data_IF_487406786995
#
_entry.id   IF_487406786995
#
_cell.length_a   1.000
_cell.length_b   1.000
_cell.length_c   1.000
_cell.angle_alpha   90.00
_cell.angle_beta   90.00
_cell.angle_gamma   90.00
#
_symmetry.space_group_name_H-M   'P 1'
#
loop_
_entity.id
_entity.type
_entity.pdbx_description
1 polymer ?
#
# COMPACT_ATOMS: atom_id res chain seq x y z
N UNK A 1 -31.37 1.94 8.90
CA UNK A 1 -29.47 1.28 9.72
C UNK A 1 -29.98 1.23 10.91
N UNK A 2 -29.66 -0.38 11.52
CA UNK A 2 -29.98 -1.39 12.73
C UNK A 2 -29.02 -0.77 13.97
N UNK A 3 -28.29 0.01 13.36
CA UNK A 3 -27.24 0.89 14.66
C UNK A 3 -26.34 -0.33 15.24
N UNK A 4 -26.26 -1.40 14.38
CA UNK A 4 -25.03 -2.66 14.35
C UNK A 4 -24.13 -2.77 13.67
N UNK A 5 -22.87 -3.58 13.64
CA UNK A 5 -22.11 -3.68 13.01
C UNK A 5 -21.42 -5.41 13.49
N UNK A 6 -20.91 -6.14 12.18
CA UNK A 6 -20.72 -7.17 12.33
C UNK A 6 -19.22 -7.62 12.12
N UNK A 7 -18.95 -9.09 12.89
CA UNK A 7 -17.69 -9.11 13.05
C UNK A 7 -16.71 -9.29 11.61
N UNK A 8 -16.85 -9.38 10.69
CA UNK A 8 -16.45 -9.24 9.15
C UNK A 8 -16.32 -7.96 8.91
N UNK A 9 -17.59 -7.05 9.04
CA UNK A 9 -16.85 -5.45 9.28
C UNK A 9 -15.46 -4.99 9.62
N UNK A 10 -15.76 -5.45 11.07
CA UNK A 10 -15.22 -4.67 12.08
C UNK A 10 -14.12 -5.45 12.16
N UNK A 11 -13.36 -6.66 11.74
CA UNK A 11 -12.03 -7.17 12.07
C UNK A 11 -11.31 -6.78 10.82
N UNK A 12 -11.79 -6.27 8.97
CA UNK A 12 -11.54 -5.59 8.09
C UNK A 12 -11.21 -4.22 8.43
N UNK A 13 -11.99 -3.17 9.30
CA UNK A 13 -11.91 -2.11 10.00
C UNK A 13 -10.41 -1.88 10.94
N UNK A 14 -10.34 -3.18 11.76
CA UNK A 14 -9.20 -3.26 12.35
C UNK A 14 -8.03 -3.71 11.92
N UNK A 15 -8.31 -4.41 11.45
CA UNK A 15 -6.92 -4.97 10.34
C UNK A 15 -6.43 -3.48 9.12
N UNK A 16 -6.83 -2.99 8.68
CA UNK A 16 -6.87 -1.47 7.86
C UNK A 16 -6.43 -0.87 8.75
N UNK A 17 -6.99 -0.34 9.88
CA UNK A 17 -6.67 1.14 10.40
C UNK A 17 -5.06 0.46 11.22
N UNK A 18 -4.68 -0.17 11.54
CA UNK A 18 -3.09 -1.10 12.15
C UNK A 18 -2.17 -0.74 10.89
N UNK A 19 -2.93 -2.23 9.56
CA UNK A 19 -1.58 -1.98 8.74
C UNK A 19 -1.34 -0.77 7.85
N UNK A 20 -2.56 0.51 7.91
CA UNK A 20 -1.93 1.30 7.06
C UNK A 20 -1.24 2.31 8.10
N UNK A 21 -1.46 2.58 9.48
CA UNK A 21 -0.17 3.10 10.57
C UNK A 21 1.02 2.68 9.99
N UNK A 22 1.18 1.29 10.51
CA UNK A 22 2.52 0.26 10.12
C UNK A 22 3.11 0.67 8.93
N UNK A 23 2.20 0.56 8.03
CA UNK A 23 2.21 1.68 6.55
C UNK A 23 3.03 3.18 6.53
N UNK A 24 2.76 3.65 7.44
CA UNK A 24 3.22 5.15 7.77
C UNK A 24 1.94 5.91 7.14
N UNK A 25 1.05 5.72 6.79
CA UNK A 25 -0.44 6.24 6.33
C UNK A 25 -1.00 6.93 7.58
N UNK A 26 -1.38 7.87 7.64
CA UNK A 26 -1.94 8.55 8.29
C UNK A 26 -3.34 8.07 8.92
N UNK A 27 -4.12 7.60 9.35
CA UNK A 27 -5.63 6.88 9.67
C UNK A 27 -5.71 7.07 10.99
N UNK A 28 -7.17 6.44 11.05
CA UNK A 28 -7.61 6.28 12.68
C UNK A 28 -7.37 4.98 13.02
N UNK A 29 -7.23 4.95 14.22
CA UNK A 29 -6.52 3.52 15.07
C UNK A 29 -7.69 3.10 15.45
N UNK A 30 -7.20 1.53 15.23
CA UNK A 30 -8.51 0.47 15.93
C UNK A 30 -7.85 0.13 17.71
N UNK A 31 -8.29 -0.12 18.69
CA UNK A 31 -7.83 0.23 19.81
C UNK A 31 -8.22 -1.43 20.83
N UNK A 32 -9.01 -1.82 19.87
CA UNK A 32 -9.97 -3.20 20.65
C UNK A 32 -10.66 -3.69 19.25
N UNK A 33 -10.98 -5.25 18.94
CA UNK A 33 -12.42 -5.69 18.52
C UNK A 33 -13.16 -6.91 19.13
N UNK A 34 -14.35 -6.68 19.33
CA UNK A 34 -15.27 -7.19 20.50
C UNK A 34 -15.94 -7.86 20.15
N UNK A 35 -16.71 -9.29 20.33
CA UNK A 35 -17.73 -10.02 19.44
C UNK A 35 -18.94 -9.50 20.38
N UNK A 36 -20.15 -9.22 19.90
CA UNK A 36 -21.18 -8.81 20.66
C UNK A 36 -21.75 -10.30 21.25
N UNK A 37 -21.85 -11.44 21.18
CA UNK A 37 -22.26 -12.63 21.33
C UNK A 37 -24.14 -12.64 20.58
N UNK A 38 -24.10 -11.15 19.55
CA UNK A 38 -25.65 -11.34 19.16
C UNK A 38 -25.53 -11.89 17.57
N UNK A 39 -26.73 -12.30 17.19
CA UNK A 39 -26.64 -12.33 16.20
C UNK A 39 -27.23 -10.98 14.93
N UNK A 40 -26.48 -10.46 13.98
CA UNK A 40 -27.39 -9.21 12.95
C UNK A 40 -27.38 -9.78 11.63
N UNK A 41 -28.90 -9.33 11.21
CA UNK A 41 -28.62 -9.92 9.68
C UNK A 41 -28.35 -8.59 8.72
N UNK A 42 -28.14 -9.61 7.54
CA UNK A 42 -27.11 -8.83 6.62
C UNK A 42 -27.66 -8.93 5.42
N UNK A 43 -28.24 -8.03 4.32
CA UNK A 43 -27.83 -8.12 2.99
C UNK A 43 -26.53 -7.72 2.06
N UNK A 44 -25.72 -8.23 2.36
CA UNK A 44 -24.36 -7.52 2.08
C UNK A 44 -24.06 -6.90 0.38
N UNK A 45 -25.06 -7.64 -0.47
CA UNK A 45 -25.02 -7.33 -1.91
C UNK A 45 -26.69 -6.47 -2.24
N UNK A 46 -27.63 -6.23 -1.37
CA UNK A 46 -28.81 -5.40 -1.46
C UNK A 46 -29.57 -6.38 -2.70
N UNK A 47 -29.30 -7.47 -2.37
CA UNK A 47 -30.13 -8.27 -3.45
C UNK A 47 -30.72 -9.27 -2.99
N UNK A 48 -31.27 -8.72 -2.04
CA UNK A 48 -32.33 -9.41 -0.90
C UNK A 48 -32.13 -10.79 -0.33
N UNK A 49 -30.98 -11.01 -0.54
CA UNK A 49 -30.15 -12.57 0.31
C UNK A 49 -29.78 -12.31 1.65
N UNK A 50 -30.68 -12.10 2.62
CA UNK A 50 -30.34 -11.56 3.76
C UNK A 50 -29.61 -12.64 5.10
N UNK A 51 -28.54 -12.86 5.02
CA UNK A 51 -28.00 -13.70 6.16
C UNK A 51 -27.50 -13.17 7.81
N UNK A 52 -27.83 -14.23 8.14
CA UNK A 52 -27.28 -13.77 9.77
C UNK A 52 -25.28 -13.74 10.11
N UNK A 53 -24.80 -12.76 10.30
CA UNK A 53 -23.92 -12.26 10.72
C UNK A 53 -23.52 -12.39 12.08
N UNK A 54 -22.34 -12.98 12.71
CA UNK A 54 -21.71 -12.80 14.00
C UNK A 54 -22.04 -11.08 14.18
N UNK A 55 -22.46 -10.20 15.41
CA UNK A 55 -22.41 -8.62 15.89
C UNK A 55 -20.49 -8.73 16.34
N UNK A 56 -20.25 -7.50 16.16
CA UNK A 56 -19.03 -7.38 16.46
C UNK A 56 -18.75 -5.81 16.46
N UNK A 57 -17.85 -5.31 17.91
CA UNK A 57 -17.35 -3.65 17.83
C UNK A 57 -16.26 -3.76 17.45
N UNK A 58 -15.43 -2.26 17.03
CA UNK A 58 -14.36 -2.18 16.75
C UNK A 58 -14.26 -0.72 17.71
N UNK A 59 -13.47 -0.62 18.59
CA UNK A 59 -13.44 0.97 19.10
C UNK A 59 -12.30 1.71 18.26
N UNK A 60 -12.50 2.49 17.48
CA UNK A 60 -11.76 3.46 17.00
C UNK A 60 -11.45 4.64 17.13
N UNK A 61 -10.21 5.21 17.37
CA UNK A 61 -9.12 6.17 18.11
C UNK A 61 -9.05 7.21 17.09
N UNK A 62 -9.11 8.32 16.92
CA UNK A 62 -8.26 9.13 16.64
C UNK A 62 -8.34 10.79 17.21
N UNK A 63 -7.44 11.59 16.74
CA UNK A 63 -7.45 12.95 17.31
C UNK A 63 -8.56 13.43 17.22
N UNK A 64 -9.02 13.40 16.34
CA UNK A 64 -10.62 13.81 15.89
C UNK A 64 -11.56 13.07 14.84
N UNK A 65 -12.86 13.48 14.84
CA UNK A 65 -13.72 12.90 14.12
C UNK A 65 -14.44 13.56 12.67
N UNK A 66 -13.85 14.88 12.93
CA UNK A 66 -14.59 16.03 11.62
C UNK A 66 -14.30 15.29 10.52
N UNK A 67 -15.45 15.73 9.85
CA UNK A 67 -15.36 15.59 8.59
C UNK A 67 -15.44 16.83 7.50
N UNK A 68 -15.36 16.53 6.47
CA UNK A 68 -15.79 17.68 5.29
C UNK A 68 -17.25 17.36 5.28
N UNK A 69 -17.89 16.70 5.42
CA UNK A 69 -19.47 16.52 5.97
C UNK A 69 -19.67 17.41 7.05
N UNK A 70 -19.40 17.06 8.05
CA UNK A 70 -19.65 17.99 9.33
C UNK A 70 -19.82 19.83 8.53
N UNK A 71 -19.07 19.82 7.93
CA UNK A 71 -19.22 21.47 7.26
C UNK A 71 -20.51 21.74 6.24
N UNK A 72 -20.64 20.45 5.76
CA UNK A 72 -21.85 20.38 4.83
C UNK A 72 -23.26 20.75 4.90
N UNK A 73 -23.60 19.83 6.26
CA UNK A 73 -24.47 19.54 6.77
C UNK A 73 -25.45 20.57 7.12
N UNK A 74 -24.74 21.26 7.75
CA UNK A 74 -25.17 22.65 8.36
C UNK A 74 -25.76 23.90 7.16
N UNK A 75 -24.76 23.57 6.42
CA UNK A 75 -25.18 24.35 5.11
C UNK A 75 -26.51 24.19 4.11
N UNK A 76 -25.92 22.13 4.09
CA UNK A 76 -27.41 22.09 3.55
C UNK A 76 -28.82 22.14 3.98
N UNK A 77 -29.22 22.76 5.38
CA UNK A 77 -30.17 22.61 6.08
C UNK A 77 -30.52 24.32 5.92
N UNK A 78 -29.67 25.50 5.36
CA UNK A 78 -30.13 26.31 5.28
C UNK A 78 -29.50 27.57 6.21
N UNK A 79 -29.86 28.31 5.78
CA UNK A 79 -29.22 29.76 6.12
C UNK A 79 -29.24 30.33 7.67
N UNK A 80 -29.69 29.83 8.40
CA UNK A 80 -30.10 29.48 10.11
C UNK A 80 -29.15 28.78 10.82
N UNK A 81 -28.53 27.68 10.29
CA UNK A 81 -27.47 26.78 10.75
C UNK A 81 -25.68 27.42 10.26
N UNK A 82 -25.61 28.21 9.18
CA UNK A 82 -24.52 28.83 8.66
C UNK A 82 -23.42 29.19 10.43
N UNK A 83 -24.03 29.83 10.91
CA UNK A 83 -23.14 29.92 12.14
C UNK A 83 -22.43 29.22 12.85
N UNK A 84 -22.98 27.65 12.79
CA UNK A 84 -22.44 26.33 13.50
C UNK A 84 -21.34 25.67 12.69
N UNK A 85 -21.15 26.17 11.30
CA UNK A 85 -19.81 26.13 10.31
C UNK A 85 -18.75 26.81 10.72
N UNK A 86 -18.87 28.34 11.57
CA UNK A 86 -18.43 28.74 12.22
C UNK A 86 -17.81 28.69 12.94
N UNK A 87 -18.51 27.74 14.14
CA UNK A 87 -18.14 27.41 15.55
C UNK A 87 -17.63 26.05 15.57
N UNK A 88 -17.83 25.77 14.33
CA UNK A 88 -17.04 23.84 14.19
C UNK A 88 -15.69 24.45 13.57
N UNK A 89 -15.42 25.47 12.87
CA UNK A 89 -14.28 25.69 12.04
C UNK A 89 -12.98 26.16 13.44
N UNK A 90 -13.89 27.44 14.31
CA UNK A 90 -13.46 28.10 15.50
C UNK A 90 -12.77 26.39 16.51
N UNK A 91 -13.75 25.52 16.43
CA UNK A 91 -13.23 24.58 17.40
C UNK A 91 -12.17 24.10 16.95
N UNK A 92 -12.33 23.55 15.27
CA UNK A 92 -10.91 22.52 14.80
C UNK A 92 -9.76 23.50 14.94
N UNK A 93 -9.59 24.77 14.69
CA UNK A 93 -8.76 25.93 14.38
C UNK A 93 -8.04 25.92 15.59
N UNK A 94 -9.00 25.98 16.81
CA UNK A 94 -8.63 25.53 18.28
C UNK A 94 -7.79 24.77 18.72
N UNK A 95 -8.40 23.47 18.34
CA UNK A 95 -7.88 21.99 19.01
C UNK A 95 -7.02 21.55 18.02
N UNK A 96 -6.90 21.27 16.66
CA UNK A 96 -6.40 20.57 15.98
C UNK A 96 -5.17 21.52 15.30
N UNK A 97 -5.87 22.75 14.72
CA UNK A 97 -4.76 23.74 14.07
C UNK A 97 -4.24 25.13 14.93
N UNK A 98 -3.51 24.90 15.97
CA UNK A 98 -3.29 26.10 16.93
C UNK A 98 -2.75 26.73 16.37
N UNK A 99 -1.43 26.63 15.40
CA UNK A 99 -0.83 27.48 15.30
C UNK A 99 -1.50 28.48 14.14
N UNK A 100 -2.85 28.03 13.44
CA UNK A 100 -2.98 29.24 13.06
C UNK A 100 -4.19 30.07 13.55
N UNK A 101 -3.61 30.38 15.30
CA UNK A 101 -4.72 30.84 15.99
C UNK A 101 -4.23 32.24 16.39
N UNK A 102 -4.89 33.65 15.95
CA UNK A 102 -4.30 34.47 15.93
C UNK A 102 -4.10 34.87 14.81
N UNK A 103 -3.88 34.58 13.89
CA UNK A 103 -4.29 34.81 12.52
C UNK A 103 -5.33 35.56 11.95
N UNK A 104 -5.47 37.10 11.34
CA UNK A 104 -5.98 37.68 10.83
C UNK A 104 -7.05 36.90 9.72
N UNK A 105 -6.83 36.47 9.03
CA UNK A 105 -7.91 35.11 8.38
C UNK A 105 -7.30 33.72 8.56
N UNK A 106 -7.58 32.96 9.13
CA UNK A 106 -7.44 31.85 10.10
C UNK A 106 -8.02 30.52 9.00
N UNK A 107 -8.67 30.90 8.49
CA UNK A 107 -9.63 29.98 7.73
C UNK A 107 -9.20 29.70 5.99
N UNK A 108 -9.04 30.62 5.55
CA UNK A 108 -8.28 30.32 4.03
C UNK A 108 -6.92 29.39 4.42
N UNK A 109 -5.88 29.58 5.38
CA UNK A 109 -4.52 28.77 5.92
C UNK A 109 -5.08 27.43 6.38
N UNK A 110 -6.36 27.60 7.19
CA UNK A 110 -7.18 26.13 7.50
C UNK A 110 -7.24 25.37 6.02
N UNK A 111 -8.33 25.45 5.14
CA UNK A 111 -8.16 25.47 4.25
C UNK A 111 -7.21 24.56 3.48
N UNK A 112 -6.08 25.45 2.98
CA UNK A 112 -4.55 25.37 2.02
C UNK A 112 -4.01 23.85 3.22
N UNK A 113 -4.09 24.29 4.40
CA UNK A 113 -3.45 23.20 4.97
C UNK A 113 -4.32 21.46 4.97
N UNK A 114 -5.52 21.69 5.22
CA UNK A 114 -6.32 20.60 4.47
C UNK A 114 -6.03 20.03 3.53
N UNK A 115 -6.10 20.55 2.59
CA UNK A 115 -5.57 20.31 1.12
C UNK A 115 -4.70 20.10 0.91
N UNK A 116 -3.18 20.60 1.20
CA UNK A 116 -2.16 20.07 1.07
C UNK A 116 -2.22 18.19 2.11
N UNK A 117 -2.65 18.32 3.21
CA UNK A 117 -2.52 17.49 3.83
C UNK A 117 -3.23 15.96 3.32
N UNK A 118 -4.41 16.22 2.79
CA UNK A 118 -5.39 14.92 1.48
C UNK A 118 -4.73 14.50 0.79
N UNK A 119 -3.86 15.64 -0.05
CA UNK A 119 -3.22 15.86 -1.04
C UNK A 119 -1.84 14.48 -0.95
N UNK A 120 -1.25 14.63 0.12
CA UNK A 120 -0.18 13.80 0.40
C UNK A 120 -1.03 12.20 0.84
N UNK A 121 -2.12 12.23 1.36
CA UNK A 121 -2.88 10.90 2.20
C UNK A 121 -3.07 10.58 0.62
N UNK A 122 -3.45 11.04 -0.30
CA UNK A 122 -4.16 10.09 -1.59
C UNK A 122 -3.18 10.21 -2.13
N UNK A 123 -1.63 10.66 -2.25
CA UNK A 123 -0.36 10.28 -3.04
C UNK A 123 0.30 9.09 -2.40
N UNK A 124 -0.22 8.91 -1.16
CA UNK A 124 0.03 7.34 -0.09
C UNK A 124 -0.53 6.47 -0.34
N UNK A 125 -2.16 6.60 -0.24
CA UNK A 125 -2.74 5.70 -1.29
C UNK A 125 -2.44 4.94 -2.63
N UNK A 126 -1.92 5.89 -3.68
CA UNK A 126 -1.99 5.69 -4.81
C UNK A 126 -0.24 4.95 -5.09
N UNK A 127 0.47 5.35 -4.00
CA UNK A 127 1.82 4.67 -4.60
C UNK A 127 1.53 3.01 -3.45
N UNK A 128 0.98 3.01 -3.20
CA UNK A 128 1.22 1.53 -2.28
C UNK A 128 -0.66 0.29 -2.73
N UNK A 129 -1.21 1.59 -3.57
CA UNK A 129 -2.30 0.37 -4.36
C UNK A 129 -3.43 0.43 -3.64
N UNK A 130 -3.46 1.31 -2.48
CA UNK A 130 -4.48 1.06 -1.76
C UNK A 130 -5.85 2.00 -2.05
N UNK A 131 -7.01 1.33 -2.42
CA UNK A 131 -8.03 1.64 -3.09
C UNK A 131 -9.31 2.22 -1.49
N UNK A 132 -9.89 3.09 -1.41
CA UNK A 132 -11.16 3.65 -0.14
C UNK A 132 -12.32 3.12 -0.64
N UNK A 133 -12.62 2.76 -1.89
CA UNK A 133 -13.69 2.27 -2.40
C UNK A 133 -15.07 3.36 -1.83
N UNK A 134 -15.29 3.66 -0.91
CA UNK A 134 -16.10 4.94 -0.60
C UNK A 134 -15.77 6.45 0.05
N UNK A 135 -15.60 6.99 -1.43
CA UNK A 135 -14.95 9.09 -0.87
C UNK A 135 -16.21 9.76 -0.46
N UNK A 136 -17.10 9.10 -0.33
CA UNK A 136 -18.06 10.40 0.26
C UNK A 136 -17.48 11.55 1.02
N UNK A 137 -18.23 13.16 1.13
CA UNK A 137 -17.69 13.80 1.58
C UNK A 137 -17.56 13.70 3.27
N UNK A 138 -18.52 13.10 3.75
CA UNK A 138 -18.50 12.35 5.24
C UNK A 138 -17.74 11.29 5.59
N UNK A 139 -17.04 10.36 4.18
CA UNK A 139 -15.56 10.12 4.87
C UNK A 139 -14.21 10.79 4.38
N UNK A 140 -14.22 11.82 4.23
CA UNK A 140 -13.10 12.79 4.64
C UNK A 140 -12.91 13.25 5.99
N UNK A 141 -11.81 13.04 6.38
CA UNK A 141 -11.17 13.41 7.68
C UNK A 141 -10.88 15.42 6.91
N UNK A 142 -10.88 15.75 8.43
CA UNK A 142 -10.50 17.12 8.66
C UNK A 142 -8.71 16.91 8.71
N UNK A 143 -8.47 16.25 9.11
CA UNK A 143 -6.96 16.47 10.00
C UNK A 143 -6.15 15.81 8.34
N UNK A 144 -6.89 14.87 7.72
CA UNK A 144 -5.81 13.88 6.55
C UNK A 144 -6.18 12.50 6.78
N UNK A 145 -6.94 11.99 7.36
CA UNK A 145 -6.70 11.13 7.97
C UNK A 145 -7.31 9.87 6.94
N UNK A 146 -7.25 8.53 6.97
CA UNK A 146 -7.89 7.53 6.29
C UNK A 146 -8.77 7.23 7.17
N UNK A 147 -10.30 7.19 6.94
CA UNK A 147 -11.58 6.99 8.14
C UNK A 147 -12.46 6.29 7.23
N UNK A 148 -13.02 5.23 7.84
CA UNK A 148 -14.17 4.49 7.33
C UNK A 148 -13.89 3.30 6.61
N UNK A 149 -13.34 2.06 6.86
CA UNK A 149 -12.84 0.83 6.69
C UNK A 149 -14.25 0.46 6.04
N UNK A 150 -15.21 0.99 4.78
CA UNK A 150 -16.04 -0.42 4.30
C UNK A 150 -15.29 -1.09 3.58
N UNK A 151 -15.73 -1.19 2.36
CA UNK A 151 -14.86 -1.86 1.01
C UNK A 151 -14.24 -1.61 0.75
N UNK A 152 -12.61 -1.53 1.60
CA UNK A 152 -11.42 -0.85 0.72
C UNK A 152 -10.88 -2.32 0.73
N UNK A 153 -9.40 -2.10 -0.69
CA UNK A 153 -8.57 -2.74 -0.59
C UNK A 153 -7.43 -2.55 -1.16
N UNK A 154 -6.53 -3.13 -1.02
CA UNK A 154 -5.22 -3.44 -1.69
C UNK A 154 -4.93 -3.77 -2.98
N UNK A 155 -4.95 -3.68 -4.06
CA UNK A 155 -4.10 -3.94 -5.54
C UNK A 155 -3.62 -5.33 -5.13
N UNK A 156 -4.32 -6.44 -6.03
CA UNK A 156 -3.66 -7.66 -6.45
C UNK A 156 -2.85 -7.18 -7.41
N UNK A 157 -2.91 -7.78 -8.70
CA UNK A 157 -2.60 -7.07 -10.06
C UNK A 157 -2.75 -6.11 -10.05
N UNK A 158 -1.84 -5.35 -10.98
CA UNK A 158 -2.06 -3.92 -10.79
C UNK A 158 -3.63 -3.84 -12.35
N UNK A 159 -4.69 -2.91 -11.66
CA UNK A 159 -5.22 -2.80 -12.32
C UNK A 159 -5.48 -1.21 -12.29
N UNK A 160 -5.72 -0.09 -12.92
CA UNK A 160 -5.90 1.08 -12.65
C UNK A 160 -7.18 1.61 -12.23
N UNK A 161 -8.03 0.38 -12.91
CA UNK A 161 -9.54 0.80 -13.44
C UNK A 161 -10.52 -0.44 -12.18
N UNK A 162 -9.78 -0.99 -11.18
CA UNK A 162 -10.04 -1.95 -10.08
C UNK A 162 -10.61 -0.99 -8.84
N UNK A 163 -11.76 -1.09 -8.80
CA UNK A 163 -12.59 -0.98 -7.28
C UNK A 163 -13.16 -2.12 -6.70
N UNK A 164 -12.58 -2.11 -5.15
CA UNK A 164 -13.27 -3.08 -4.09
C UNK A 164 -14.66 -2.57 -3.37
N UNK A 165 -15.26 -1.98 -4.31
CA UNK A 165 -16.68 -1.39 -3.76
C UNK A 165 -17.77 -2.17 -5.15
N UNK A 166 -18.35 -3.39 -5.09
CA UNK A 166 -19.15 -4.29 -5.69
C UNK A 166 -20.45 -3.20 -6.45
N UNK A 167 -20.83 -2.29 -5.41
CA UNK A 167 -21.85 -1.39 -5.98
C UNK A 167 -21.16 -0.06 -6.30
N UNK A 168 -20.06 -0.33 -6.98
CA UNK A 168 -19.88 0.97 -7.94
C UNK A 168 -19.03 0.18 -9.47
N UNK A 169 -19.39 -0.67 -9.30
CA UNK A 169 -18.57 -1.44 -10.53
C UNK A 169 -19.41 -0.74 -11.75
N UNK A 170 -20.27 -0.34 -11.60
CA UNK A 170 -20.71 0.17 -13.12
C UNK A 170 -20.37 1.61 -13.36
N UNK A 171 -20.07 2.59 -12.34
CA UNK A 171 -19.44 3.70 -12.38
C UNK A 171 -18.39 3.83 -11.62
N UNK A 172 -17.32 3.26 -11.53
CA UNK A 172 -16.10 2.57 -10.92
C UNK A 172 -15.70 4.35 -10.76
N UNK A 173 -16.50 5.09 -9.56
CA UNK A 173 -16.43 6.55 -9.29
C UNK A 173 -15.20 6.54 -8.50
N UNK A 174 -14.69 5.10 -7.46
CA UNK A 174 -14.57 5.05 -6.20
C UNK A 174 -12.82 4.45 -6.86
N UNK A 175 -13.05 3.72 -7.65
CA UNK A 175 -11.75 2.90 -8.45
C UNK A 175 -10.16 4.08 -8.24
N UNK A 176 -9.50 2.92 -8.38
CA UNK A 176 -7.68 3.28 -7.97
C UNK A 176 -7.36 4.28 -8.77
N UNK A 177 -8.03 4.78 -10.08
CA UNK A 177 -7.56 5.55 -10.91
C UNK A 177 -8.14 6.82 -10.74
N UNK A 178 -8.97 6.49 -10.16
CA UNK A 178 -10.24 8.23 -9.86
C UNK A 178 -10.40 8.22 -8.43
N UNK A 179 -9.37 8.15 -7.61
CA UNK A 179 -9.58 8.79 -6.42
C UNK A 179 -8.70 9.86 -5.81
N UNK A 180 -7.87 10.02 -6.62
CA UNK A 180 -7.78 11.47 -6.86
C UNK A 180 -8.10 12.68 -7.47
N UNK A 181 -9.48 12.58 -8.35
CA UNK A 181 -9.82 13.32 -8.88
C UNK A 181 -11.56 13.43 -7.68
N UNK A 182 -11.90 11.83 -7.66
CA UNK A 182 -12.95 12.39 -6.19
C UNK A 182 -12.57 12.74 -5.22
N UNK A 183 -11.29 12.70 -4.67
CA UNK A 183 -11.30 13.62 -3.05
C UNK A 183 -10.59 15.00 -3.70
N UNK A 184 -10.13 15.57 -4.53
CA UNK A 184 -10.39 16.81 -4.96
C UNK A 184 -11.96 17.76 -5.21
N UNK A 185 -12.65 17.17 -6.19
CA UNK A 185 -14.18 17.50 -5.95
C UNK A 185 -14.64 17.22 -4.66
N UNK A 186 -14.40 16.54 -3.51
CA UNK A 186 -14.49 16.33 -2.04
C UNK A 186 -14.00 17.71 -0.82
N UNK A 187 -12.69 17.86 -1.81
CA UNK A 187 -12.11 19.16 -1.35
C UNK A 187 -12.40 20.81 -1.73
N UNK A 188 -13.05 20.77 -3.00
CA UNK A 188 -14.60 21.76 -3.32
C UNK A 188 -14.89 21.95 -2.91
N UNK A 189 -15.72 20.52 -2.68
CA UNK A 189 -16.79 20.30 -1.41
C UNK A 189 -17.12 21.39 -0.33
N UNK A 190 -15.81 21.19 0.50
CA UNK A 190 -16.05 22.06 1.64
C UNK A 190 -15.12 23.20 1.84
N UNK A 191 -14.78 23.53 0.87
CA UNK A 191 -14.26 24.90 0.55
C UNK A 191 -15.64 25.63 -0.18
N UNK A 192 -16.32 24.90 -0.51
CA UNK A 192 -17.83 25.35 -1.04
C UNK A 192 -18.30 25.79 0.73
N UNK A 193 -18.35 25.35 1.49
CA UNK A 193 -18.87 25.29 2.28
C UNK A 193 -18.50 26.16 3.44
N UNK A 194 -17.32 26.52 3.51
CA UNK A 194 -16.46 27.59 4.21
C UNK A 194 -16.68 29.40 3.54
N UNK A 195 -17.27 29.09 2.46
CA UNK A 195 -17.47 30.86 1.38
C UNK A 195 -19.03 30.52 1.83
N UNK A 196 -20.01 29.74 1.78
CA UNK A 196 -21.11 29.84 2.04
C UNK A 196 -20.92 30.15 3.16
N UNK A 197 -20.82 29.58 4.33
CA UNK A 197 -20.26 30.51 5.89
C UNK A 197 -19.79 31.90 6.28
N UNK A 198 -19.32 32.28 4.52
CA UNK A 198 -18.36 33.93 4.55
C UNK A 198 -17.16 33.61 5.54
N UNK A 199 -16.56 32.60 5.57
CA UNK A 199 -15.11 32.41 6.40
C UNK A 199 -14.02 32.54 5.01
N UNK A 200 -14.61 32.20 4.22
CA UNK A 200 -13.03 32.43 3.27
C UNK A 200 -14.09 32.86 1.77
N UNK A 201 -13.61 33.64 1.15
CA UNK A 201 -13.36 34.40 -0.43
C UNK A 201 -13.47 33.26 -1.24
N UNK A 202 -14.40 33.08 -2.04
CA UNK A 202 -14.64 32.09 -3.12
C UNK A 202 -13.52 31.95 -4.51
N UNK A 203 -12.79 33.09 -4.71
CA UNK A 203 -11.71 33.34 -5.30
C UNK A 203 -10.56 32.92 -4.57
N UNK A 204 -10.27 33.06 -3.63
CA UNK A 204 -9.02 32.46 -2.46
C UNK A 204 -8.81 31.30 -2.53
N UNK A 205 -10.47 30.72 -2.33
CA UNK A 205 -10.24 29.21 -1.79
C UNK A 205 -10.23 28.44 -3.07
N UNK A 206 -10.47 28.74 -4.73
CA UNK A 206 -10.47 28.26 -5.52
C UNK A 206 -9.10 28.58 -5.74
N UNK A 207 -8.44 29.69 -5.88
CA UNK A 207 -6.64 29.78 -5.92
C UNK A 207 -6.15 28.71 -5.24
N UNK A 208 -6.24 28.18 -3.87
CA UNK A 208 -6.06 26.76 -2.75
C UNK A 208 -6.06 25.90 -3.43
N UNK A 209 -7.58 25.71 -3.85
CA UNK A 209 -7.74 24.16 -4.24
C UNK A 209 -7.20 23.87 -5.37
N UNK A 210 -6.54 25.12 -6.54
CA UNK A 210 -5.72 24.62 -7.42
C UNK A 210 -4.41 23.75 -7.55
N UNK A 211 -3.79 23.77 -6.14
CA UNK A 211 -2.93 23.95 -4.97
C UNK A 211 -2.77 22.05 -5.22
N UNK A 212 -3.59 21.27 -5.24
CA UNK A 212 -3.92 19.91 -4.61
C UNK A 212 -3.55 19.20 -5.38
N UNK A 213 -3.33 19.30 -7.01
CA UNK A 213 -3.23 18.92 -8.12
C UNK A 213 -1.40 18.44 -8.14
N UNK A 214 -0.70 19.84 -7.90
CA UNK A 214 0.62 20.25 -7.83
C UNK A 214 1.17 19.40 -6.47
N UNK A 215 0.92 19.60 -5.85
CA UNK A 215 1.06 19.25 -4.25
C UNK A 215 0.77 17.63 -4.16
N UNK A 216 -0.11 17.10 -4.56
CA UNK A 216 -0.37 15.29 -4.87
C UNK A 216 0.57 14.75 -6.09
N UNK A 217 0.59 15.90 -6.89
CA UNK A 217 1.83 14.91 -7.99
C UNK A 217 3.31 14.96 -7.59
N UNK A 218 3.51 16.40 -7.09
CA UNK A 218 5.22 16.29 -6.47
C UNK A 218 4.92 14.84 -5.02
N UNK A 219 4.41 15.15 -4.34
CA UNK A 219 4.11 13.53 -3.59
C UNK A 219 3.98 12.12 -3.89
N UNK A 220 3.00 12.08 -5.27
CA UNK A 220 3.14 10.70 -5.50
C UNK A 220 4.68 10.52 -6.47
N UNK A 221 4.92 11.41 -7.26
CA UNK A 221 6.41 11.51 -8.03
C UNK A 221 7.61 10.93 -6.77
N UNK A 222 7.78 12.07 -5.59
CA UNK A 222 8.61 11.29 -4.34
C UNK A 222 8.45 10.20 -4.30
N UNK A 223 7.29 9.79 -3.74
CA UNK A 223 7.32 8.19 -3.20
C UNK A 223 7.53 6.99 -4.68
N UNK A 224 7.36 7.26 -5.73
CA UNK A 224 7.34 6.41 -7.01
C UNK A 224 8.60 5.82 -7.34
N UNK A 225 9.71 7.50 -6.98
CA UNK A 225 10.96 7.53 -7.03
C UNK A 225 11.34 6.80 -6.48
N UNK A 226 11.02 6.89 -4.52
CA UNK A 226 11.45 5.84 -3.46
C UNK A 226 11.04 4.72 -4.17
N UNK A 227 10.37 4.10 -4.29
CA UNK A 227 10.08 2.34 -4.57
C UNK A 227 10.91 2.28 -6.20
N UNK A 228 11.26 2.73 -6.98
CA UNK A 228 12.23 2.44 -8.06
C UNK A 228 13.78 3.18 -7.63
N UNK A 229 13.85 3.44 -6.25
CA UNK A 229 15.09 3.82 -5.71
C UNK A 229 16.15 4.53 -6.75
N UNK A 230 15.15 5.37 -7.34
CA UNK A 230 15.89 6.84 -8.05
C UNK A 230 15.51 8.02 -7.19
N UNK A 231 16.55 9.05 -7.47
CA UNK A 231 17.34 10.04 -6.93
C UNK A 231 16.02 11.22 -7.41
N UNK A 232 15.41 11.10 -8.77
CA UNK A 232 14.33 12.15 -9.14
C UNK A 232 13.43 10.95 -9.82
N UNK A 233 11.90 11.36 -9.82
CA UNK A 233 11.13 10.52 -10.64
C UNK A 233 11.07 10.43 -12.16
N UNK A 234 11.45 9.23 -12.62
CA UNK A 234 11.34 8.97 -14.15
C UNK A 234 9.99 9.04 -14.48
N UNK A 235 9.72 9.46 -15.42
CA UNK A 235 8.13 9.19 -15.99
C UNK A 235 8.11 8.22 -16.48
N UNK A 236 9.10 8.12 -17.69
CA UNK A 236 9.12 7.58 -18.63
C UNK A 236 9.39 5.83 -18.08
N UNK A 237 10.27 5.36 -17.51
CA UNK A 237 10.04 4.22 -16.97
C UNK A 237 9.34 3.78 -15.71
N UNK A 238 8.48 4.78 -14.73
CA UNK A 238 7.31 4.42 -13.98
C UNK A 238 6.18 4.22 -15.13
N UNK A 239 5.73 5.12 -16.32
CA UNK A 239 4.96 4.81 -16.94
C UNK A 239 4.56 3.27 -17.78
N UNK A 240 5.62 3.19 -18.34
CA UNK A 240 6.40 1.98 -19.17
C UNK A 240 6.19 0.97 -18.09
N UNK A 241 6.79 0.64 -16.59
CA UNK A 241 6.58 -0.48 -15.82
C UNK A 241 5.02 -0.81 -15.49
N UNK A 242 4.42 0.51 -15.13
CA UNK A 242 2.96 0.26 -14.88
C UNK A 242 1.89 -0.34 -16.03
N UNK A 243 2.22 0.44 -17.19
CA UNK A 243 1.62 -0.55 -18.18
C UNK A 243 1.76 -1.97 -18.54
N UNK A 244 3.34 -2.04 -18.67
CA UNK A 244 3.66 -3.95 -17.95
C UNK A 244 3.11 -4.60 -17.47
N UNK A 245 2.69 -3.71 -16.21
CA UNK A 245 2.08 -4.60 -14.99
C UNK A 245 0.92 -4.94 -14.89
N UNK A 246 0.16 -4.17 -16.02
CA UNK A 246 -0.81 -4.12 -16.45
C UNK A 246 -1.44 -4.96 -17.63
N UNK A 247 -0.65 -5.03 -18.43
CA UNK A 247 -0.72 -6.11 -19.46
C UNK A 247 -0.42 -7.40 -19.01
N UNK A 248 0.56 -7.91 -18.00
CA UNK A 248 1.08 -9.12 -17.75
C UNK A 248 0.28 -9.26 -16.48
N UNK A 249 -0.66 -8.88 -15.80
CA UNK A 249 -1.54 -9.03 -14.41
C UNK A 249 -0.58 -9.46 -13.13
N UNK A 250 0.65 -7.92 -13.22
CA UNK A 250 1.98 -8.19 -12.17
C UNK A 250 1.01 -8.21 -10.63
N UNK A 251 1.37 -8.50 -9.94
CA UNK A 251 1.01 -8.24 -8.50
C UNK A 251 1.94 -6.70 -8.34
N UNK A 252 0.95 -5.92 -8.03
CA UNK A 252 1.19 -4.63 -7.62
C UNK A 252 2.81 -4.20 -6.96
N UNK A 253 2.34 -4.88 -5.45
CA UNK A 253 3.09 -4.40 -4.49
C UNK A 253 4.38 -5.80 -4.24
N UNK A 254 4.26 -6.80 -4.96
CA UNK A 254 5.41 -7.62 -5.25
C UNK A 254 6.36 -7.51 -6.32
N UNK A 255 5.79 -6.66 -6.83
CA UNK A 255 6.84 -6.26 -8.38
C UNK A 255 7.95 -5.39 -7.78
N UNK A 256 7.59 -3.89 -7.05
CA UNK A 256 7.92 -3.08 -6.62
C UNK A 256 8.68 -3.82 -5.49
N UNK A 257 8.64 -4.36 -4.74
CA UNK A 257 9.44 -5.63 -3.68
C UNK A 257 10.46 -6.38 -4.64
N UNK A 258 10.00 -6.75 -5.33
CA UNK A 258 11.66 -7.60 -6.51
C UNK A 258 12.13 -6.44 -6.67
N UNK A 259 11.84 -5.27 -7.32
CA UNK A 259 12.64 -4.85 -8.07
C UNK A 259 13.86 -4.08 -6.89
N UNK A 260 13.30 -4.35 -5.35
CA UNK A 260 14.55 -4.46 -4.57
C UNK A 260 15.85 -4.81 -4.57
N UNK A 261 15.83 -6.28 -5.57
CA UNK A 261 16.96 -7.10 -5.02
C UNK A 261 17.70 -6.70 -6.96
N UNK A 262 16.87 -5.59 -7.56
CA UNK A 262 17.86 -5.75 -9.36
C UNK A 262 19.27 -5.05 -8.93
N UNK A 263 20.41 -5.53 -8.92
CA UNK A 263 21.29 -4.77 -8.89
C UNK A 263 21.59 -4.02 -10.33
N UNK A 264 22.49 -2.90 -10.09
CA UNK A 264 22.60 -1.86 -11.89
C UNK A 264 23.67 -2.79 -12.29
N UNK A 265 24.82 -3.35 -11.97
CA UNK A 265 25.21 -4.03 -13.13
C UNK A 265 24.70 -4.91 -13.32
N UNK A 266 24.62 -5.74 -14.76
CA UNK A 266 24.72 -7.14 -15.11
C UNK A 266 25.68 -8.05 -14.23
N UNK A 267 25.56 -8.78 -12.99
CA UNK A 267 26.38 -10.06 -12.60
C UNK A 267 26.55 -11.13 -13.66
N UNK A 268 27.84 -11.10 -15.16
CA UNK A 268 28.01 -11.73 -15.71
C UNK A 268 29.20 -12.42 -14.96
N UNK A 269 28.76 -13.62 -13.89
CA UNK A 269 29.95 -14.45 -14.02
C UNK A 269 31.07 -14.59 -15.16
N UNK A 270 31.92 -14.87 -15.01
CA UNK A 270 32.78 -15.18 -16.04
C UNK A 270 32.49 -16.66 -15.66
N UNK A 271 32.06 -16.95 -17.31
CA UNK A 271 32.35 -18.48 -17.75
C UNK A 271 33.83 -19.35 -17.14
N UNK A 272 34.11 -19.81 -16.50
CA UNK A 272 35.63 -20.00 -15.91
C UNK A 272 36.41 -20.97 -17.09
N UNK A 273 36.66 -20.05 -18.17
CA UNK A 273 36.80 -21.02 -19.31
C UNK A 273 38.49 -22.07 -18.37
N UNK A 274 38.31 -23.09 -17.99
CA UNK A 274 39.21 -24.06 -17.76
C UNK A 274 40.16 -24.75 -19.23
N UNK A 275 40.59 -23.30 -19.17
CA UNK A 275 41.68 -23.76 -20.55
C UNK A 275 43.28 -24.05 -19.21
N UNK A 276 43.70 -25.16 -18.81
CA UNK A 276 45.30 -25.31 -19.15
C UNK A 276 45.31 -27.05 -18.86
N UNK A 277 46.14 -27.17 -20.15
CA UNK A 277 46.64 -28.69 -20.58
C UNK A 277 48.06 -28.96 -20.12
N UNK A 278 48.19 -30.08 -19.63
CA UNK A 278 49.83 -30.87 -19.27
C UNK A 278 50.66 -30.46 -18.42
N UNK A 279 51.70 -31.48 -18.09
CA UNK A 279 51.55 -32.98 -18.31
C UNK A 279 52.41 -33.67 -17.00
N UNK A 280 52.12 -35.03 -16.92
CA UNK A 280 52.77 -35.77 -16.07
C UNK A 280 53.93 -35.92 -15.45
N UNK A 281 54.91 -36.68 -14.67
CA UNK A 281 55.47 -36.75 -14.16
C UNK A 281 56.05 -37.51 -12.53
N UNK A 282 56.62 -38.69 -12.59
CA UNK A 282 56.38 -39.46 -11.51
C UNK A 282 57.91 -39.20 -10.86
N UNK A 283 57.43 -39.73 -9.61
CA UNK A 283 58.39 -40.49 -8.20
C UNK A 283 57.91 -40.41 -7.13
N UNK A 284 57.88 -41.33 -5.76
CA UNK A 284 58.38 -42.10 -4.98
C UNK A 284 59.04 -41.03 -3.87
N UNK A 285 59.16 -41.95 -2.51
CA UNK A 285 58.94 -42.87 -1.97
C UNK A 285 58.82 -42.40 -0.18
N UNK A 286 57.73 -43.93 0.38
CA UNK A 286 57.94 -44.06 1.97
C UNK A 286 58.52 -42.91 2.86
N UNK A 287 57.95 -42.96 4.28
CA UNK A 287 57.75 -43.94 5.31
C UNK A 287 57.07 -43.78 6.31
N UNK A 288 55.55 -44.21 6.97
CA UNK A 288 55.65 -44.81 8.47
C UNK A 288 55.47 -43.89 9.65
N UNK A 289 54.31 -43.97 9.72
CA UNK A 289 53.32 -44.51 11.41
C UNK A 289 53.82 -44.03 12.67
N UNK A 290 52.93 -43.84 13.56
CA UNK A 290 51.47 -43.78 13.61
C UNK A 290 51.23 -42.85 15.18
N UNK A 291 50.23 -42.72 15.23
CA UNK A 291 49.27 -42.75 16.46
C UNK A 291 49.19 -40.81 17.23
N UNK A 292 48.29 -39.85 17.44
CA UNK A 292 47.16 -40.48 18.64
C UNK A 292 46.07 -39.62 18.25
N UNK A 293 44.59 -39.60 18.33
CA UNK A 293 43.35 -39.35 18.21
C UNK A 293 43.24 -38.23 19.24
N UNK A 294 42.90 -36.93 19.09
CA UNK A 294 41.90 -35.71 19.92
C UNK A 294 40.86 -35.36 18.61
N UNK A 295 39.34 -35.75 18.82
CA UNK A 295 38.41 -35.25 18.55
C UNK A 295 38.13 -33.76 18.85
N UNK A 296 38.51 -32.89 18.40
CA UNK A 296 37.21 -31.54 18.62
C UNK A 296 36.71 -30.54 17.52
N UNK A 297 35.94 -30.74 17.15
CA UNK A 297 35.06 -30.73 15.65
C UNK A 297 34.27 -29.41 16.34
N UNK A 298 34.71 -28.03 15.95
CA UNK A 298 34.36 -26.81 15.48
C UNK A 298 33.64 -26.55 14.47
N UNK A 299 32.23 -26.96 14.76
CA UNK A 299 30.97 -26.44 13.41
C UNK A 299 31.01 -25.36 13.40
N UNK A 300 31.90 -24.89 12.15
CA UNK A 300 31.35 -23.88 11.94
C UNK A 300 30.60 -23.71 10.60
N UNK A 301 28.90 -23.00 11.30
CA UNK A 301 28.03 -22.46 10.31
C UNK A 301 28.32 -22.27 8.94
N UNK A 302 27.88 -22.90 7.85
CA UNK A 302 28.30 -22.49 6.56
C UNK A 302 26.84 -22.32 6.41
N UNK A 303 26.66 -20.90 6.33
CA UNK A 303 25.79 -19.83 5.47
C UNK A 303 25.21 -19.96 4.18
N UNK A 304 24.35 -20.96 3.68
CA UNK A 304 24.39 -20.73 2.23
C UNK A 304 23.46 -19.92 1.73
N UNK A 305 24.40 -18.68 0.73
CA UNK A 305 24.24 -17.59 0.06
C UNK A 305 23.43 -18.39 -0.93
N UNK A 306 22.58 -18.26 -1.12
CA UNK A 306 21.03 -17.91 -2.11
C UNK A 306 21.74 -18.07 -3.36
N UNK A 307 22.47 -18.47 -4.22
CA UNK A 307 22.88 -18.45 -5.68
C UNK A 307 21.56 -18.08 -6.66
N UNK A 308 22.12 -16.76 -7.25
CA UNK A 308 21.12 -15.93 -8.02
C UNK A 308 21.03 -16.77 -9.79
N UNK A 309 19.90 -17.87 -9.45
CA UNK A 309 20.40 -18.81 -10.84
C UNK A 309 18.79 -17.67 -11.92
N UNK A 310 19.29 -17.02 -12.74
CA UNK A 310 18.34 -16.31 -13.79
C UNK A 310 17.37 -17.88 -14.13
N UNK A 311 16.27 -17.82 -14.18
CA UNK A 311 15.31 -18.75 -14.86
C UNK A 311 15.21 -18.28 -15.95
N UNK A 312 15.12 -19.57 -16.78
CA UNK A 312 15.00 -19.29 -18.52
C UNK A 312 14.26 -18.24 -19.37
N UNK A 313 13.74 -16.94 -18.66
CA UNK A 313 12.85 -15.97 -19.32
C UNK A 313 13.85 -14.74 -19.38
N UNK A 314 14.65 -14.55 -18.80
CA UNK A 314 16.07 -13.38 -18.18
C UNK A 314 15.73 -12.54 -17.85
N UNK A 315 14.54 -12.67 -16.77
CA UNK A 315 14.21 -11.84 -15.83
C UNK A 315 14.91 -12.42 -14.34
N UNK A 316 15.27 -11.38 -13.42
CA UNK A 316 15.10 -11.78 -12.06
C UNK A 316 13.79 -12.80 -11.49
N UNK A 317 14.50 -13.97 -10.79
CA UNK A 317 13.42 -15.12 -10.24
C UNK A 317 12.24 -14.59 -9.42
N UNK A 318 12.64 -13.48 -8.36
CA UNK A 318 11.45 -12.38 -7.97
C UNK A 318 10.50 -11.75 -8.43
N UNK A 319 11.12 -10.88 -9.86
CA UNK A 319 10.42 -10.39 -10.72
C UNK A 319 9.79 -11.21 -11.38
N UNK A 320 9.47 -12.23 -11.76
CA UNK A 320 8.97 -13.23 -12.45
C UNK A 320 8.41 -13.88 -12.18
N UNK A 321 8.52 -13.97 -10.72
CA UNK A 321 7.44 -14.40 -9.84
C UNK A 321 6.22 -13.58 -9.17
N UNK A 322 6.55 -12.60 -9.14
CA UNK A 322 5.35 -11.28 -9.14
C UNK A 322 4.48 -11.57 -10.28
N UNK A 323 5.13 -11.64 -11.27
CA UNK A 323 3.96 -11.28 -12.88
C UNK A 323 2.92 -12.52 -12.85
N UNK A 324 1.74 -12.18 -13.47
CA UNK A 324 0.43 -13.24 -13.47
C UNK A 324 0.38 -14.32 -14.60
N UNK A 325 -0.83 -14.66 -14.35
CA UNK A 325 -0.89 -15.76 -15.67
C UNK A 325 -0.42 -16.99 -15.18
N UNK A 326 0.85 -17.33 -14.57
CA UNK A 326 0.78 -18.94 -14.39
C UNK A 326 1.27 -19.84 -15.44
N UNK A 327 1.73 -19.40 -17.15
CA UNK A 327 1.98 -20.07 -17.95
C UNK A 327 3.01 -19.24 -18.71
N UNK A 328 3.62 -20.04 -19.40
CA UNK A 328 4.64 -19.78 -20.86
C UNK A 328 4.02 -18.17 -21.08
N UNK A 329 4.68 -16.63 -20.84
CA UNK A 329 4.96 -15.52 -21.60
C UNK A 329 5.00 -16.12 -22.92
N UNK A 330 4.56 -15.31 -24.33
CA UNK A 330 5.06 -14.87 -25.54
C UNK A 330 6.29 -14.24 -25.30
N UNK A 331 7.19 -14.51 -26.06
CA UNK A 331 8.56 -13.60 -26.13
C UNK A 331 8.54 -12.58 -26.22
N UNK A 332 7.34 -11.86 -27.51
CA UNK A 332 7.24 -10.75 -26.99
C UNK A 332 7.31 -9.75 -25.97
N UNK A 333 6.01 -10.43 -24.94
CA UNK A 333 6.27 -10.00 -23.61
C UNK A 333 7.72 -10.31 -22.62
N UNK A 334 7.91 -11.02 -22.61
CA UNK A 334 9.34 -11.27 -22.23
C UNK A 334 10.13 -10.32 -22.80
N UNK A 335 10.28 -9.89 -23.61
CA UNK A 335 11.14 -9.41 -24.45
C UNK A 335 11.08 -7.51 -23.88
N UNK A 336 9.69 -7.69 -23.44
CA UNK A 336 9.26 -6.11 -23.49
C UNK A 336 9.84 -5.94 -21.82
N UNK A 337 9.56 -6.68 -21.35
CA UNK A 337 10.28 -6.61 -19.79
C UNK A 337 11.59 -6.61 -19.46
N UNK A 338 12.22 -7.32 -20.67
CA UNK A 338 13.89 -7.12 -20.57
C UNK A 338 14.21 -6.26 -21.19
N UNK A 339 13.61 -5.21 -22.04
CA UNK A 339 14.20 -4.09 -22.34
C UNK A 339 13.60 -2.87 -21.59
N UNK A 340 13.01 -3.10 -20.48
CA UNK A 340 12.39 -2.32 -19.57
C UNK A 340 13.36 -2.15 -18.52
N UNK A 341 13.85 -3.74 -18.02
CA UNK A 341 14.70 -3.82 -16.74
C UNK A 341 16.04 -3.24 -17.41
N UNK A 342 16.44 -3.07 -18.36
CA UNK A 342 17.40 -2.71 -19.64
C UNK A 342 17.72 -0.89 -18.77
N UNK A 343 16.94 -0.78 -19.70
CA UNK A 343 16.89 0.70 -19.34
C UNK A 343 16.41 1.27 -18.34
N UNK A 344 15.75 0.56 -16.87
CA UNK A 344 16.10 0.34 -15.49
C UNK A 344 17.20 0.23 -15.24
N UNK A 345 18.36 -0.59 -15.64
CA UNK A 345 19.28 -0.86 -14.60
C UNK A 345 20.44 0.59 -15.30
N UNK A 346 20.28 1.04 -16.62
CA UNK A 346 20.84 1.95 -17.26
C UNK A 346 20.64 3.32 -16.44
N UNK A 347 19.47 3.97 -16.39
CA UNK A 347 18.91 4.97 -14.93
C UNK A 347 19.45 4.36 -13.67
N UNK A 348 19.83 3.79 -13.42
CA UNK A 348 20.66 3.60 -12.35
C UNK A 348 21.79 3.61 -12.01
N UNK A 349 22.64 3.24 -12.91
CA UNK A 349 24.08 3.54 -13.61
C UNK A 349 24.61 4.79 -13.59
N UNK A 350 23.41 5.70 -13.65
CA UNK A 350 23.78 7.03 -14.52
C UNK A 350 23.39 7.86 -13.31
N UNK A 351 22.57 7.40 -12.07
CA UNK A 351 22.63 8.15 -10.80
C UNK A 351 23.92 7.49 -9.97
N UNK A 352 24.39 6.84 -10.45
CA UNK A 352 25.34 6.16 -9.60
C UNK A 352 25.70 5.94 -8.05
N UNK A 353 24.55 5.50 -7.37
CA UNK A 353 24.10 4.99 -6.26
C UNK A 353 24.71 3.48 -5.72
N UNK A 354 25.17 3.07 -4.85
CA UNK A 354 25.51 1.72 -4.72
C UNK A 354 24.37 1.45 -4.58
N UNK A 355 24.33 0.06 -4.83
CA UNK A 355 23.40 -1.29 -4.91
C UNK A 355 23.03 -1.31 -3.33
N UNK A 356 23.99 -1.77 -2.89
CA UNK A 356 23.42 -1.97 -1.11
C UNK A 356 22.35 -0.83 -0.40
N UNK A 357 22.85 0.23 -0.23
CA UNK A 357 22.17 1.40 0.35
C UNK A 357 21.12 1.71 -0.45
N UNK A 358 21.25 1.83 -1.55
CA UNK A 358 19.80 2.01 -2.70
C UNK A 358 19.01 0.57 -2.47
N UNK A 359 18.89 -0.34 -2.39
CA UNK A 359 18.42 -1.67 -2.24
C UNK A 359 17.51 -1.70 -0.42
N UNK A 360 18.34 -1.23 0.24
CA UNK A 360 17.79 -0.78 1.65
C UNK A 360 17.02 0.17 1.69
N UNK A 361 17.29 1.55 0.85
CA UNK A 361 16.47 2.72 0.45
C UNK A 361 14.89 2.33 0.31
N UNK A 362 14.89 1.60 -0.61
CA UNK A 362 13.59 0.81 -1.52
C UNK A 362 12.98 -0.36 -1.11
N UNK A 363 13.59 -0.90 0.27
CA UNK A 363 12.71 -1.57 0.90
C UNK A 363 12.15 -0.88 2.10
N UNK A 364 12.54 0.16 2.36
CA UNK A 364 12.04 1.02 3.64
C UNK A 364 10.24 1.49 2.51
N UNK A 365 10.53 2.15 1.27
CA UNK A 365 9.34 1.88 0.27
C UNK A 365 8.64 0.96 -0.26
N UNK A 366 8.67 0.09 -0.39
CA UNK A 366 8.18 -1.04 -0.53
C UNK A 366 7.90 -2.19 0.37
N UNK A 367 6.75 -1.98 0.39
CA UNK A 367 6.25 -3.46 1.39
C UNK A 367 6.01 -4.54 1.38
N UNK A 368 6.74 -5.52 2.10
CA UNK A 368 6.55 -6.90 1.87
C UNK A 368 5.46 -7.58 2.20
N UNK A 369 4.58 -6.84 2.61
CA UNK A 369 2.76 -7.21 3.30
C UNK A 369 2.32 -5.83 3.53
N UNK A 370 0.95 -6.56 3.05
CA UNK A 370 -0.21 -5.53 3.01
C UNK A 370 -1.63 -6.46 3.50
N UNK A 371 -2.40 -5.98 3.77
CA UNK A 371 -4.02 -6.78 4.56
C UNK A 371 -5.05 -7.06 3.08
N UNK A 372 -3.63 -7.98 2.11
CA UNK A 372 -4.70 -8.40 1.17
C UNK A 372 -6.11 -9.09 1.31
N UNK A 373 -7.11 -8.94 0.43
CA UNK A 373 -8.14 -9.48 0.32
C UNK A 373 -8.30 -10.39 0.94
N UNK A 374 -7.60 -11.93 0.26
CA UNK A 374 -8.00 -13.22 1.05
C UNK A 374 -7.47 -13.40 2.26
N UNK A 375 -6.26 -12.54 2.72
CA UNK A 375 -5.74 -13.17 4.17
C UNK A 375 -6.73 -12.11 5.18
N UNK A 376 -7.42 -11.01 4.85
CA UNK A 376 -8.46 -10.56 5.12
C UNK A 376 -9.89 -11.60 5.30
N UNK A 377 -10.12 -12.46 4.19
CA UNK A 377 -11.45 -13.62 4.21
C UNK A 377 -11.06 -14.72 5.08
N UNK A 378 -9.92 -15.50 4.77
CA UNK A 378 -9.06 -15.64 5.93
C UNK A 378 -9.72 -15.76 7.77
N UNK A 379 -8.94 -14.87 7.52
CA UNK A 379 -9.09 -14.21 8.92
C UNK A 379 -10.44 -13.96 9.82
N UNK A 380 -11.24 -14.01 8.87
CA UNK A 380 -12.58 -13.26 9.08
C UNK A 380 -13.44 -14.95 8.86
N UNK A 381 -12.85 -15.67 8.04
CA UNK A 381 -13.78 -17.04 8.17
C UNK A 381 -13.11 -17.80 9.78
N UNK A 382 -11.98 -17.60 9.84
CA UNK A 382 -11.14 -18.43 11.42
C UNK A 382 -12.13 -17.67 12.39
N UNK A 383 -11.91 -16.53 12.27
CA UNK A 383 -12.95 -15.38 13.59
C UNK A 383 -14.26 -16.16 13.94
N UNK A 384 -14.91 -16.46 12.80
CA UNK A 384 -16.56 -16.97 12.43
C UNK A 384 -16.26 -18.20 13.55
N UNK A 385 -15.43 -19.13 12.89
CA UNK A 385 -15.81 -20.30 13.79
C UNK A 385 -14.95 -20.10 15.27
N UNK A 386 -14.22 -19.19 15.64
CA UNK A 386 -13.99 -19.18 17.42
C UNK A 386 -12.66 -19.42 16.98
N UNK A 387 -12.10 -19.21 16.13
CA UNK A 387 -10.09 -19.14 16.10
C UNK A 387 -10.16 -17.76 15.53
N UNK A 388 -8.80 -17.58 16.34
CA UNK A 388 -7.89 -16.10 16.35
C UNK A 388 -6.97 -15.83 16.05
N UNK A 389 -6.56 -17.14 15.80
CA UNK A 389 -5.10 -17.55 15.34
C UNK A 389 -4.35 -16.82 14.22
N UNK A 390 -5.23 -16.70 13.04
CA UNK A 390 -4.85 -16.41 11.66
C UNK A 390 -5.01 -14.89 11.56
N UNK A 391 -5.69 -14.35 12.51
CA UNK A 391 -6.39 -12.59 13.02
C UNK A 391 -4.69 -12.26 13.50
N UNK A 392 -4.21 -13.03 14.50
CA UNK A 392 -3.25 -12.94 15.54
C UNK A 392 -1.79 -13.22 14.47
N UNK A 393 -1.57 -13.63 13.69
CA UNK A 393 -0.41 -14.11 13.09
C UNK A 393 -0.11 -12.98 11.49
N UNK A 394 -1.49 -12.29 11.40
CA UNK A 394 -1.80 -11.44 10.38
C UNK A 394 -1.76 -10.38 10.70
N UNK A 395 -1.75 -10.05 11.76
CA UNK A 395 -1.65 -8.47 12.45
C UNK A 395 -0.43 -8.21 13.06
N UNK A 396 0.59 -9.39 13.25
CA UNK A 396 2.29 -9.90 13.52
C UNK A 396 2.92 -9.29 12.67
N UNK A 397 2.29 -9.55 11.26
CA UNK A 397 3.28 -9.32 10.19
C UNK A 397 3.09 -8.36 10.01
N UNK A 398 1.85 -7.44 10.02
CA UNK A 398 1.62 -6.49 9.12
C UNK A 398 2.18 -5.19 10.51
N UNK A 399 2.42 -5.72 11.64
CA UNK A 399 3.09 -4.24 12.31
C UNK A 399 4.54 -4.17 11.30
N UNK A 400 5.20 -4.62 10.85
CA UNK A 400 6.36 -4.78 10.37
C UNK A 400 6.13 -4.81 8.89
N UNK A 401 5.84 -3.83 8.29
CA UNK A 401 5.31 -4.53 6.84
C UNK A 401 6.39 -4.29 5.39
N UNK A 402 7.41 -3.55 5.62
CA UNK A 402 8.74 -3.97 5.36
C UNK A 402 9.68 -4.70 5.48
N UNK A 403 9.79 -4.98 6.85
CA UNK A 403 10.68 -6.04 6.80
C UNK A 403 10.55 -7.22 6.28
N UNK A 404 11.93 -8.00 6.11
CA UNK A 404 12.17 -9.71 5.89
C UNK A 404 11.68 -10.50 7.35
N UNK A 405 10.84 -11.61 7.04
CA UNK A 405 9.91 -11.97 8.29
C UNK A 405 10.32 -13.36 8.05
N UNK A 406 11.45 -13.52 7.88
CA UNK A 406 11.34 -15.33 7.29
C UNK A 406 10.90 -16.48 8.29
N UNK A 407 10.82 -16.04 9.64
CA UNK A 407 9.60 -16.76 10.20
C UNK A 407 8.56 -17.10 9.61
N UNK A 408 8.10 -15.54 8.99
CA UNK A 408 6.50 -15.66 8.67
C UNK A 408 6.11 -16.86 7.71
N UNK A 409 5.02 -17.34 7.92
CA UNK A 409 4.44 -18.20 6.67
C UNK A 409 4.15 -17.40 5.60
N UNK A 410 4.73 -17.95 4.30
CA UNK A 410 5.05 -17.49 2.62
C UNK A 410 3.72 -17.12 2.80
N UNK A 411 2.65 -17.49 2.86
CA UNK A 411 1.59 -16.70 2.25
C UNK A 411 1.10 -15.79 2.54
N UNK A 412 1.61 -15.09 3.48
CA UNK A 412 1.39 -13.30 4.13
C UNK A 412 1.96 -12.63 2.85
N UNK A 413 2.89 -13.11 1.85
CA UNK A 413 3.55 -12.52 1.29
C UNK A 413 3.41 -12.53 -0.51
N UNK A 414 2.58 -13.37 -0.33
CA UNK A 414 1.96 -14.32 -1.96
C UNK A 414 0.64 -13.71 -1.97
N UNK A 415 0.59 -13.56 -4.14
CA UNK A 415 -0.26 -13.15 -4.37
C UNK A 415 -1.61 -14.71 -4.06
N UNK A 416 -2.97 -13.88 -4.07
CA UNK A 416 -4.33 -14.88 -3.62
C UNK A 416 -3.89 -16.09 -4.69
N UNK A 417 -4.40 -16.92 -4.28
CA UNK A 417 -4.71 -18.33 -4.80
C UNK A 417 -5.26 -18.66 -6.31
N UNK A 418 -5.07 -19.44 -7.25
CA UNK A 418 -5.26 -19.39 -8.48
C UNK A 418 -6.52 -19.27 -8.23
N UNK A 419 -7.14 -20.73 -7.47
CA UNK A 419 -8.82 -20.31 -7.26
C UNK A 419 -9.61 -19.67 -6.80
N UNK A 420 -8.77 -18.45 -6.07
CA UNK A 420 -9.81 -17.22 -5.75
C UNK A 420 -9.54 -15.94 -6.44
N UNK A 421 -8.72 -16.13 -7.67
CA UNK A 421 -9.09 -14.98 -8.52
C UNK A 421 -10.03 -15.78 -9.00
N UNK A 422 -11.52 -15.02 -9.47
CA UNK A 422 -12.70 -15.06 -10.17
C UNK A 422 -11.99 -14.49 -11.42
N UNK A 423 -12.64 -15.15 -12.36
CA UNK A 423 -12.44 -14.72 -13.69
C UNK A 423 -12.85 -13.60 -14.36
#
# INVERSE_FOLDING_TARGET
>A
GDGRAVLRSSLREYVASEALAALGLPTTRALCLVGTGDQVSRDMFYNGDVRWERGAVVTRVAPCFVRFGSFQLPVSRGAGEVGLVRMLADWVVKYHYPHLQGTPAPYLPLLREVTHRTAHLVAGWQALGFVHGVLNTDNMSILGLTIDYGPFGFLGAFDPDWTPNLTDVEGRRYSYRNQPEAVQFNLVMFGSALCRAGLVGQEEAEGVLREYSEVLTTAYNARMAAKLGLLEYDRALCTELLKLMYEDDADFTNTFRALCEVESATTTSPASSSSSSSPTATSSSSSDSPTTTTTSTTSTSNVNSSTSTTPPHGLPAALAAALGGGGPRSEERAAAWRQWLGAYRAKLRSEGQPDAPRQASQRCSCPRFIPRQHLLQWAIEAAEGGEWGELRELMRVLERPYDEQPEAPSKYSQPPPREMVRP
#
